data_IF_788159928258
#
_entry.id   IF_788159928258
#
_cell.length_a   1.000
_cell.length_b   1.000
_cell.length_c   1.000
_cell.angle_alpha   90.00
_cell.angle_beta   90.00
_cell.angle_gamma   90.00
#
_symmetry.space_group_name_H-M   'P 1'
#
loop_
_entity.id
_entity.type
_entity.pdbx_description
1 polymer ?
#
# COMPACT_ATOMS: atom_id res chain seq x y z
N UNK A 1 -8.62 -19.13 -12.43
CA UNK A 1 -8.98 -18.64 -11.49
C UNK A 1 -8.95 -19.52 -10.44
N UNK A 2 -7.85 -19.58 -9.46
CA UNK A 2 -7.90 -20.54 -8.30
C UNK A 2 -9.42 -20.45 -7.95
N UNK A 3 -10.01 -21.98 -6.99
CA UNK A 3 -11.03 -22.43 -6.48
C UNK A 3 -11.27 -20.90 -5.27
N UNK A 4 -12.25 -20.89 -5.20
CA UNK A 4 -13.12 -19.41 -4.21
C UNK A 4 -12.80 -20.84 -2.76
N UNK A 5 -12.43 -19.48 -1.67
CA UNK A 5 -12.37 -20.77 -0.79
C UNK A 5 -13.40 -21.22 0.46
N UNK A 6 -13.23 -21.43 1.04
CA UNK A 6 -14.92 -22.39 1.73
C UNK A 6 -15.09 -20.86 2.75
N UNK A 7 -13.97 -20.51 3.10
CA UNK A 7 -14.68 -18.91 3.67
C UNK A 7 -15.31 -18.04 3.11
N UNK A 8 -14.74 -17.70 1.75
CA UNK A 8 -15.23 -17.12 0.81
C UNK A 8 -16.67 -17.14 0.40
N UNK A 9 -17.00 -18.50 0.14
CA UNK A 9 -18.40 -19.42 0.23
C UNK A 9 -19.21 -19.31 1.29
N UNK A 10 -18.99 -19.22 2.34
CA UNK A 10 -19.83 -19.08 3.30
C UNK A 10 -20.59 -17.81 3.62
N UNK A 11 -18.99 -16.39 3.54
CA UNK A 11 -19.62 -14.89 3.55
C UNK A 11 -20.47 -14.70 2.32
N UNK A 12 -20.38 -15.39 1.28
CA UNK A 12 -21.29 -14.99 -0.01
C UNK A 12 -22.79 -15.51 0.58
N UNK A 13 -22.73 -16.85 0.88
CA UNK A 13 -24.18 -17.47 1.70
C UNK A 13 -24.80 -16.39 2.65
N UNK A 14 -24.04 -15.72 3.09
CA UNK A 14 -24.54 -15.20 4.52
C UNK A 14 -24.85 -13.82 3.80
N UNK A 15 -24.06 -13.44 3.33
CA UNK A 15 -24.60 -12.15 2.75
C UNK A 15 -25.82 -12.05 1.53
N UNK A 16 -26.16 -12.87 0.94
CA UNK A 16 -27.23 -13.29 0.26
C UNK A 16 -28.90 -13.17 1.09
N UNK A 17 -28.31 -13.94 2.14
CA UNK A 17 -29.82 -14.08 3.28
C UNK A 17 -29.64 -13.23 3.98
N UNK A 18 -29.25 -11.72 3.88
CA UNK A 18 -29.66 -10.69 4.26
C UNK A 18 -30.61 -10.02 3.63
N UNK A 19 -31.83 -9.09 4.19
CA UNK A 19 -32.65 -8.36 3.57
C UNK A 19 -32.56 -7.83 2.53
N UNK A 20 -31.86 -7.63 1.30
CA UNK A 20 -31.83 -7.16 0.69
C UNK A 20 -31.54 -7.89 -1.30
N UNK A 21 -31.85 -7.32 -2.31
CA UNK A 21 -31.68 -8.10 -3.19
C UNK A 21 -29.82 -8.61 -3.41
N UNK A 22 -29.78 -9.78 -4.08
CA UNK A 22 -28.60 -10.58 -4.19
C UNK A 22 -27.88 -9.50 -5.01
N UNK A 23 -26.62 -9.35 -4.30
CA UNK A 23 -25.23 -8.40 -4.74
C UNK A 23 -25.57 -7.20 -5.21
N UNK A 24 -27.00 -6.49 -4.81
CA UNK A 24 -27.30 -5.13 -4.61
C UNK A 24 -26.57 -4.17 -3.51
N UNK A 25 -25.14 -4.22 -2.96
CA UNK A 25 -24.20 -3.41 -2.44
C UNK A 25 -23.33 -3.62 -3.28
N UNK A 26 -23.16 -4.36 -4.46
CA UNK A 26 -22.01 -4.37 -5.07
C UNK A 26 -20.54 -4.52 -4.48
N UNK A 27 -19.71 -3.97 -4.85
CA UNK A 27 -18.22 -4.42 -4.39
C UNK A 27 -17.68 -3.97 -3.02
N UNK A 28 -18.89 -3.73 -1.94
CA UNK A 28 -19.09 -4.05 -0.77
C UNK A 28 -18.89 -4.86 -0.21
N UNK A 29 -19.48 -5.74 -1.05
CA UNK A 29 -20.15 -7.34 -0.75
C UNK A 29 -18.54 -8.18 -0.62
N UNK A 30 -18.35 -7.67 -2.35
CA UNK A 30 -16.67 -8.37 -2.27
C UNK A 30 -15.58 -8.09 -1.79
N UNK A 31 -16.01 -6.62 -0.72
CA UNK A 31 -14.53 -6.08 -0.23
C UNK A 31 -15.11 -6.72 1.44
N UNK A 32 -16.11 -7.16 1.89
CA UNK A 32 -16.28 -7.98 3.15
C UNK A 32 -15.80 -9.34 2.87
N UNK A 33 -16.05 -10.70 1.75
CA UNK A 33 -15.68 -11.18 1.18
C UNK A 33 -14.54 -11.29 1.29
N UNK A 34 -13.62 -10.50 0.99
CA UNK A 34 -12.01 -10.36 0.62
C UNK A 34 -11.39 -10.03 1.81
N UNK A 35 -12.17 -9.81 3.07
CA UNK A 35 -11.61 -9.00 4.19
C UNK A 35 -12.00 -10.56 4.98
N UNK A 36 -12.75 -11.06 5.38
CA UNK A 36 -13.15 -12.44 5.66
C UNK A 36 -11.89 -13.27 5.33
N UNK A 37 -11.67 -13.65 3.80
CA UNK A 37 -10.69 -14.83 3.61
C UNK A 37 -9.52 -14.50 4.07
N UNK A 38 -9.00 -13.37 3.89
CA UNK A 38 -7.66 -12.54 4.54
C UNK A 38 -7.54 -13.07 5.74
N UNK A 39 -8.37 -12.94 6.83
CA UNK A 39 -8.86 -13.15 8.29
C UNK A 39 -8.54 -14.64 8.64
N UNK A 40 -9.10 -15.37 7.44
CA UNK A 40 -9.66 -17.26 7.55
C UNK A 40 -10.62 -16.95 8.38
N UNK A 41 -11.91 -16.76 8.18
CA UNK A 41 -12.93 -16.72 9.24
C UNK A 41 -14.03 -16.02 8.54
N UNK A 42 -15.55 -16.74 8.45
CA UNK A 42 -16.60 -15.98 7.65
C UNK A 42 -17.40 -15.05 8.78
N UNK A 43 -16.79 -14.77 9.71
CA UNK A 43 -16.96 -13.91 10.97
C UNK A 43 -16.08 -12.83 11.27
N UNK A 44 -15.49 -12.35 10.86
CA UNK A 44 -14.05 -11.74 11.03
C UNK A 44 -14.63 -10.48 12.25
N UNK A 45 -15.98 -9.95 12.74
CA UNK A 45 -16.21 -8.63 13.28
C UNK A 45 -15.69 -7.67 13.02
N UNK A 46 -15.78 -6.54 13.82
CA UNK A 46 -15.01 -5.35 13.30
C UNK A 46 -13.66 -5.19 13.97
N UNK A 47 -12.88 -4.68 12.79
CA UNK A 47 -11.91 -5.00 12.96
C UNK A 47 -10.79 -3.47 13.39
N UNK A 48 -9.72 -3.35 14.34
CA UNK A 48 -9.05 -2.54 14.73
C UNK A 48 -8.29 -2.09 13.81
N UNK A 49 -8.15 -0.44 13.05
CA UNK A 49 -7.23 -0.46 11.86
C UNK A 49 -5.91 0.74 12.50
N UNK A 50 -5.26 0.78 11.72
CA UNK A 50 -3.73 1.42 11.92
C UNK A 50 -3.29 2.09 10.95
N UNK A 51 -3.26 3.20 11.08
CA UNK A 51 -2.16 3.57 9.55
C UNK A 51 -0.38 4.05 9.63
N UNK A 52 0.10 3.24 9.34
CA UNK A 52 1.60 3.13 9.18
C UNK A 52 2.34 4.24 7.96
N UNK A 53 2.83 4.71 8.73
CA UNK A 53 3.48 6.14 7.51
C UNK A 53 5.36 5.58 7.83
N UNK A 54 6.23 5.23 7.06
CA UNK A 54 7.37 5.12 6.97
C UNK A 54 7.81 6.55 5.73
N UNK A 55 8.69 6.81 7.02
CA UNK A 55 9.80 7.95 6.12
C UNK A 55 11.22 7.80 6.42
N UNK A 56 11.69 8.54 4.91
CA UNK A 56 13.05 8.07 4.50
C UNK A 56 13.47 9.16 3.34
N UNK A 57 14.92 9.75 3.69
CA UNK A 57 15.44 10.73 2.75
C UNK A 57 16.27 9.51 1.62
N UNK A 58 16.14 9.50 0.33
CA UNK A 58 16.63 9.60 -1.02
C UNK A 58 17.52 10.14 -1.70
N UNK A 59 19.22 9.44 -1.52
CA UNK A 59 20.03 10.56 -2.41
C UNK A 59 20.00 10.90 -3.87
N UNK A 60 19.24 10.36 -4.17
CA UNK A 60 18.20 10.61 -6.29
C UNK A 60 17.99 11.86 -5.92
N UNK A 61 17.33 12.55 -4.72
CA UNK A 61 16.85 13.81 -4.77
C UNK A 61 17.49 14.71 -4.97
N UNK A 62 19.14 14.29 -5.17
CA UNK A 62 20.42 15.47 -5.53
C UNK A 62 20.27 15.36 -7.32
N UNK A 63 19.71 14.61 -7.63
CA UNK A 63 19.41 14.78 -9.16
C UNK A 63 18.60 15.76 -9.86
N UNK A 64 17.72 16.34 -9.11
CA UNK A 64 16.44 17.31 -8.90
C UNK A 64 15.12 16.80 -9.96
N UNK A 65 14.87 15.28 -8.82
CA UNK A 65 13.85 14.48 -9.21
C UNK A 65 12.86 15.03 -8.94
N UNK A 66 12.62 16.30 -8.07
CA UNK A 66 11.52 16.30 -7.04
C UNK A 66 11.56 18.44 -6.90
N UNK A 67 9.91 18.35 -7.06
CA UNK A 67 9.96 20.21 -7.22
C UNK A 67 10.09 20.74 -5.50
N UNK A 68 10.40 19.97 -4.91
CA UNK A 68 10.34 19.94 -3.35
C UNK A 68 12.07 19.78 -2.81
N UNK A 69 12.61 20.78 -2.06
CA UNK A 69 14.02 20.61 -1.06
C UNK A 69 13.95 18.98 -0.37
N UNK A 70 15.18 18.37 -0.20
CA UNK A 70 14.89 17.26 0.60
C UNK A 70 14.36 17.67 2.34
N UNK A 71 14.80 18.70 2.66
CA UNK A 71 14.43 19.20 3.78
C UNK A 71 12.87 18.93 4.42
N UNK A 72 12.07 19.24 3.29
CA UNK A 72 10.61 18.70 3.66
C UNK A 72 10.39 17.66 3.82
N UNK A 73 10.91 16.01 3.83
CA UNK A 73 11.00 15.18 4.51
C UNK A 73 11.04 15.32 6.37
N UNK A 74 12.05 15.76 6.77
CA UNK A 74 12.27 16.11 7.97
C UNK A 74 11.38 17.15 8.67
N UNK A 75 11.00 18.30 8.31
CA UNK A 75 9.33 19.03 8.20
C UNK A 75 8.33 18.21 7.96
N UNK A 76 8.03 17.68 7.83
CA UNK A 76 6.64 16.35 7.13
C UNK A 76 6.95 15.51 8.48
N UNK A 77 7.89 15.12 8.80
CA UNK A 77 7.86 14.24 10.01
C UNK A 77 7.74 15.21 11.41
N UNK A 78 7.79 16.31 11.84
CA UNK A 78 7.73 17.03 12.42
C UNK A 78 5.89 17.39 12.50
N UNK A 79 5.37 17.62 11.11
CA UNK A 79 3.60 17.38 11.07
C UNK A 79 3.36 16.78 11.37
N UNK A 80 3.17 15.21 10.75
CA UNK A 80 2.73 14.18 11.41
C UNK A 80 2.54 13.82 13.23
N UNK A 81 3.81 14.45 13.93
CA UNK A 81 3.60 15.00 15.01
C UNK A 81 3.01 15.46 15.91
N UNK A 82 3.04 16.40 15.33
CA UNK A 82 2.25 17.28 15.71
C UNK A 82 0.86 17.10 15.31
N UNK A 83 0.37 16.33 14.40
CA UNK A 83 -1.21 16.00 14.04
C UNK A 83 -1.84 16.78 13.00
N UNK A 84 -0.66 17.97 11.96
CA UNK A 84 -1.37 18.62 11.50
C UNK A 84 -1.60 18.27 9.92
N UNK A 85 -0.98 16.75 9.61
CA UNK A 85 -0.82 16.36 8.00
C UNK A 85 -2.15 15.72 7.55
N UNK A 86 -2.28 15.67 6.18
CA UNK A 86 -3.70 15.32 6.30
C UNK A 86 -4.21 13.98 6.60
N UNK A 87 -3.11 12.79 6.41
CA UNK A 87 -3.07 11.50 7.24
C UNK A 87 -3.83 11.56 8.66
N UNK A 88 -3.06 12.44 9.28
CA UNK A 88 -3.40 12.64 10.99
C UNK A 88 -4.96 12.95 11.03
N UNK A 89 -5.64 14.13 10.04
CA UNK A 89 -6.97 14.43 10.26
C UNK A 89 -7.79 13.48 9.77
N UNK A 90 -6.93 11.97 8.29
CA UNK A 90 -8.24 11.18 8.19
C UNK A 90 -8.21 9.67 8.80
N UNK A 91 -7.17 9.60 9.79
CA UNK A 91 -6.76 8.56 10.67
C UNK A 91 -7.71 9.17 11.84
N UNK A 92 -8.02 9.88 12.19
CA UNK A 92 -8.70 10.62 13.62
C UNK A 92 -10.64 10.27 13.20
N UNK A 93 -10.15 11.07 11.93
CA UNK A 93 -11.98 10.93 10.77
C UNK A 93 -12.42 9.19 11.26
N UNK A 94 -11.44 8.23 10.91
CA UNK A 94 -11.64 6.72 10.56
C UNK A 94 -11.83 6.40 12.07
N UNK A 95 -11.08 6.86 13.10
CA UNK A 95 -10.99 6.35 14.74
C UNK A 95 -9.67 5.13 14.29
N UNK A 96 -8.79 5.49 13.46
CA UNK A 96 -7.82 4.70 13.07
C UNK A 96 -6.52 5.55 14.14
N UNK A 97 -5.30 4.23 14.46
CA UNK A 97 -4.38 4.62 15.22
C UNK A 97 -3.46 5.27 13.89
N UNK A 98 -2.44 6.19 14.41
CA UNK A 98 -1.73 6.61 13.23
C UNK A 98 -0.11 6.18 13.74
N UNK A 99 1.10 5.36 13.22
CA UNK A 99 2.35 5.05 13.72
C UNK A 99 3.29 5.58 12.27
N UNK A 100 4.40 6.63 13.03
CA UNK A 100 4.93 7.03 12.03
C UNK A 100 6.46 6.26 12.59
N UNK A 101 7.68 6.25 11.47
CA UNK A 101 8.53 5.47 11.72
C UNK A 101 9.42 5.74 10.50
N UNK A 102 10.33 6.66 11.85
CA UNK A 102 11.40 7.63 11.03
C UNK A 102 12.50 6.04 10.71
N UNK A 103 13.14 6.33 9.18
CA UNK A 103 13.67 4.62 9.01
C UNK A 103 15.28 5.27 8.10
N UNK A 104 15.66 6.92 8.70
CA UNK A 104 16.66 7.39 7.87
C UNK A 104 16.07 8.99 7.27
N UNK A 105 15.85 9.42 8.18
CA UNK A 105 15.39 11.08 7.77
C UNK A 105 17.05 11.76 8.33
N UNK A 106 17.24 12.61 7.16
CA UNK A 106 18.91 13.24 7.87
C UNK A 106 19.99 12.51 7.21
N UNK A 107 19.98 10.60 6.86
CA UNK A 107 20.91 10.20 6.02
C UNK A 107 20.48 10.01 4.85
N UNK A 108 19.61 8.61 5.17
CA UNK A 108 18.97 8.59 3.53
C UNK A 108 19.56 7.46 3.22
N UNK A 109 19.14 6.82 1.38
CA UNK A 109 19.62 6.43 0.60
C UNK A 109 20.98 6.91 0.17
N UNK A 110 21.78 6.06 -0.67
CA UNK A 110 22.63 6.81 -1.55
C UNK A 110 21.93 7.25 -2.34
N UNK A 111 23.31 8.06 -3.75
CA UNK A 111 22.09 8.49 -4.77
C UNK A 111 22.59 7.21 -5.68
N UNK A 112 21.32 6.53 -6.23
CA UNK A 112 21.47 5.51 -7.68
C UNK A 112 21.54 5.41 -8.49
N UNK A 113 21.84 7.07 -8.73
CA UNK A 113 22.48 6.44 -10.41
C UNK A 113 24.49 6.63 -10.19
N UNK A 114 24.94 6.81 -9.44
CA UNK A 114 26.35 6.75 -8.41
C UNK A 114 26.73 5.53 -8.53
N UNK A 115 26.15 4.27 -7.45
CA UNK A 115 25.74 3.45 -6.84
C UNK A 115 24.40 2.22 -6.72
N UNK A 116 24.56 1.49 -5.81
CA UNK A 116 23.45 1.11 -4.71
C UNK A 116 23.03 2.30 -3.96
N UNK A 117 21.31 2.03 -4.26
CA UNK A 117 21.09 3.13 -3.42
C UNK A 117 21.17 2.91 -1.55
N UNK A 118 21.26 0.98 -1.31
CA UNK A 118 21.71 0.97 0.01
C UNK A 118 22.13 -0.34 -0.02
N UNK A 119 23.34 -1.15 1.16
CA UNK A 119 23.44 -2.43 0.56
C UNK A 119 23.02 -3.22 1.22
N UNK A 120 22.93 -4.72 0.23
CA UNK A 120 21.97 -5.71 1.00
C UNK A 120 21.71 -6.16 2.18
N UNK A 121 22.70 -6.44 3.04
CA UNK A 121 22.19 -5.89 4.35
C UNK A 121 21.62 -4.84 5.05
N UNK A 122 21.12 -3.82 4.16
CA UNK A 122 20.33 -2.69 4.86
C UNK A 122 19.64 -2.51 4.19
N UNK A 123 19.18 -3.69 3.33
CA UNK A 123 17.66 -3.47 2.36
C UNK A 123 17.44 -4.70 2.84
N UNK A 124 18.04 -5.80 3.69
CA UNK A 124 17.15 -6.96 4.49
C UNK A 124 16.64 -7.01 5.69
N UNK A 125 17.48 -5.50 6.43
CA UNK A 125 17.25 -5.15 8.05
C UNK A 125 16.61 -4.62 7.80
N UNK A 126 15.76 -3.61 6.89
CA UNK A 126 14.62 -2.88 6.62
C UNK A 126 13.45 -3.86 6.18
N UNK A 127 13.19 -4.52 5.40
CA UNK A 127 12.84 -5.71 5.21
C UNK A 127 11.93 -6.62 6.64
N UNK A 128 12.97 -7.01 7.30
CA UNK A 128 13.02 -7.66 8.86
C UNK A 128 12.30 -7.31 9.38
N UNK A 129 12.81 -5.45 9.68
CA UNK A 129 12.06 -4.69 10.57
C UNK A 129 10.64 -4.76 10.25
N UNK A 130 10.47 -4.50 8.96
CA UNK A 130 8.65 -4.34 8.70
C UNK A 130 8.26 -5.86 8.99
N UNK A 131 8.83 -6.76 8.80
CA UNK A 131 7.81 -8.31 9.63
C UNK A 131 7.63 -7.96 10.84
N UNK A 132 8.66 -7.16 11.60
CA UNK A 132 8.16 -7.32 12.81
C UNK A 132 7.41 -6.28 13.07
N UNK A 133 7.77 -5.20 12.60
CA UNK A 133 6.17 -4.06 13.11
C UNK A 133 4.66 -5.09 12.52
N UNK A 134 4.26 -5.67 11.74
CA UNK A 134 3.51 -6.47 11.54
C UNK A 134 3.03 -7.42 12.47
N UNK A 135 4.11 -8.25 13.12
CA UNK A 135 3.77 -9.16 14.23
C UNK A 135 2.93 -8.20 15.31
N UNK A 136 4.18 -7.13 16.03
CA UNK A 136 3.70 -5.87 16.73
C UNK A 136 2.65 -5.74 16.72
N UNK A 137 1.82 -5.34 15.46
CA UNK A 137 0.39 -4.72 15.26
C UNK A 137 -0.44 -5.81 15.41
N UNK A 138 0.05 -7.22 14.90
CA UNK A 138 -1.36 -8.33 15.40
C UNK A 138 -1.41 -8.45 16.62
N UNK A 139 -0.13 -8.50 17.26
CA UNK A 139 -0.03 -8.62 18.97
C UNK A 139 -0.93 -7.70 19.58
N UNK A 140 -0.90 -5.98 19.22
CA UNK A 140 -1.78 -4.77 19.77
C UNK A 140 -3.04 -5.28 19.18
N UNK A 141 -3.68 -6.22 18.27
CA UNK A 141 -4.82 -6.28 18.03
C UNK A 141 -5.74 -5.81 16.82
N UNK A 142 -4.91 -5.24 15.86
CA UNK A 142 -4.94 -4.57 14.93
C UNK A 142 -5.06 -5.48 13.53
N UNK A 143 -6.06 -5.42 13.09
CA UNK A 143 -6.57 -6.21 11.91
C UNK A 143 -6.22 -5.89 10.43
N UNK A 144 -6.37 -4.43 10.09
CA UNK A 144 -6.05 -4.08 9.18
C UNK A 144 -4.82 -2.77 9.47
N UNK A 145 -4.35 -2.61 8.86
CA UNK A 145 -3.04 -1.71 8.42
C UNK A 145 -2.94 -1.22 7.14
N UNK A 146 -3.08 0.20 7.10
CA UNK A 146 -3.21 1.07 5.98
C UNK A 146 -1.77 1.77 5.87
N UNK A 147 -1.21 1.47 4.31
CA UNK A 147 -0.08 1.87 4.65
C UNK A 147 0.41 3.53 3.66
N UNK A 148 1.58 3.64 4.29
CA UNK A 148 1.57 5.63 4.15
C UNK A 148 2.62 5.58 3.66
N UNK A 149 3.59 6.93 3.32
CA UNK A 149 4.94 7.20 2.94
C UNK A 149 5.31 8.16 2.85
N UNK A 150 6.58 8.84 3.37
CA UNK A 150 7.07 10.25 2.84
C UNK A 150 8.30 10.04 2.41
N UNK A 151 9.19 10.95 1.83
CA UNK A 151 10.75 10.75 0.90
C UNK A 151 9.86 11.45 -0.23
N UNK A 152 11.04 12.83 -0.11
CA UNK A 152 11.34 13.68 -1.28
C UNK A 152 12.71 12.34 -2.16
N UNK A 153 12.00 12.16 -3.81
CA UNK A 153 12.80 11.70 -4.43
C UNK A 153 12.09 10.37 -4.43
N UNK A 154 11.28 9.72 -4.09
CA UNK A 154 10.62 8.47 -3.21
C UNK A 154 9.82 7.60 -4.38
N UNK A 155 8.91 8.48 -5.17
CA UNK A 155 8.36 8.13 -6.28
C UNK A 155 9.51 7.93 -7.49
N UNK A 156 10.66 8.46 -7.43
CA UNK A 156 11.70 8.00 -8.40
C UNK A 156 12.41 6.50 -8.42
N UNK A 157 12.34 6.23 -7.16
CA UNK A 157 12.83 5.04 -6.53
C UNK A 157 11.59 3.92 -6.97
N UNK A 158 10.42 4.35 -6.62
CA UNK A 158 9.31 3.38 -7.18
C UNK A 158 9.20 3.24 -8.47
N UNK A 159 9.68 4.19 -9.48
CA UNK A 159 9.50 4.00 -10.76
C UNK A 159 10.40 3.04 -11.27
N UNK A 160 11.81 3.66 -10.42
CA UNK A 160 12.89 2.46 -10.74
C UNK A 160 12.81 1.10 -10.20
N UNK A 161 11.95 0.65 -9.52
CA UNK A 161 11.72 -0.51 -8.91
C UNK A 161 10.74 -1.20 -9.75
N UNK A 162 9.73 -0.37 -10.44
CA UNK A 162 8.57 -0.98 -11.31
C UNK A 162 8.71 -1.60 -12.30
N UNK A 163 10.18 -0.30 -12.99
CA UNK A 163 10.63 -0.46 -14.35
C UNK A 163 11.23 -1.48 -14.47
N UNK A 164 12.12 -1.74 -13.26
CA UNK A 164 13.00 -3.04 -13.21
C UNK A 164 12.40 -4.60 -12.95
N UNK A 165 11.27 -4.40 -12.27
CA UNK A 165 10.36 -6.23 -11.99
C UNK A 165 9.50 -5.78 -13.24
N UNK A 166 9.06 -5.35 -13.83
CA UNK A 166 7.83 -5.14 -14.89
C UNK A 166 8.70 -5.14 -16.45
N UNK A 167 9.72 -4.94 -16.50
CA UNK A 167 10.22 -4.85 -17.34
C UNK A 167 10.32 -3.75 -18.87
N UNK A 168 9.65 -2.75 -17.81
CA UNK A 168 9.03 -1.71 -18.91
C UNK A 168 10.13 -0.56 -18.80
N UNK A 169 9.86 0.39 -19.49
CA UNK A 169 10.60 1.39 -20.21
C UNK A 169 10.26 2.69 -18.99
N UNK A 170 11.29 3.26 -18.49
CA UNK A 170 11.11 4.70 -17.57
C UNK A 170 9.73 5.44 -17.40
N UNK A 171 9.95 5.30 -18.99
CA UNK A 171 8.86 6.33 -19.42
C UNK A 171 7.30 6.44 -19.45
N UNK A 172 7.37 4.98 -19.37
CA UNK A 172 6.26 4.24 -18.79
C UNK A 172 5.40 4.45 -17.31
N UNK A 173 6.59 4.49 -15.99
CA UNK A 173 6.50 4.60 -15.11
C UNK A 173 6.49 5.86 -14.46
N UNK A 174 7.21 6.87 -15.00
CA UNK A 174 7.78 8.18 -14.36
C UNK A 174 6.46 8.97 -14.98
N UNK A 175 5.67 10.04 -13.47
CA UNK A 175 4.68 10.56 -13.25
C UNK A 175 5.62 12.08 -12.96
N UNK A 176 5.04 13.31 -12.59
CA UNK A 176 5.02 14.38 -12.00
C UNK A 176 5.72 14.26 -10.19
N UNK A 177 5.15 13.26 -10.08
CA UNK A 177 5.58 13.10 -8.50
C UNK A 177 4.57 14.27 -7.28
N UNK A 178 5.80 14.88 -7.24
CA UNK A 178 5.46 16.49 -6.11
C UNK A 178 5.06 17.35 -6.89
N UNK A 179 4.98 17.42 -8.67
CA UNK A 179 4.50 18.43 -9.37
C UNK A 179 5.75 18.63 -10.37
N UNK A 180 6.43 17.84 -10.95
CA UNK A 180 7.58 18.32 -12.00
C UNK A 180 6.40 18.51 -13.32
N UNK A 181 6.75 19.41 -14.09
CA UNK A 181 6.33 19.70 -15.42
C UNK A 181 6.75 18.56 -16.78
N UNK A 182 6.67 18.90 -17.59
CA UNK A 182 6.95 17.67 -18.50
C UNK A 182 8.50 17.57 -18.57
N UNK A 183 8.92 18.62 -18.50
CA UNK A 183 10.28 18.33 -18.74
C UNK A 183 11.17 17.50 -17.78
N UNK A 184 10.71 17.76 -16.14
CA UNK A 184 10.89 17.32 -15.13
C UNK A 184 10.85 15.84 -15.07
N UNK A 185 9.43 15.37 -15.52
CA UNK A 185 9.43 14.15 -16.12
C UNK A 185 10.43 13.61 -16.64
N UNK A 186 10.40 13.83 -17.78
CA UNK A 186 11.33 13.60 -19.10
C UNK A 186 13.11 13.04 -18.48
N UNK A 187 13.20 14.35 -17.83
CA UNK A 187 14.60 14.20 -16.93
C UNK A 187 14.70 12.84 -15.66
N UNK A 188 13.29 13.22 -14.90
CA UNK A 188 13.20 11.79 -13.74
C UNK A 188 13.25 10.19 -14.92
N UNK A 189 12.67 10.23 -16.00
CA UNK A 189 12.96 8.85 -16.62
C UNK A 189 14.35 8.79 -17.03
N UNK A 190 15.07 10.24 -17.06
CA UNK A 190 16.90 9.85 -17.97
C UNK A 190 17.53 9.65 -16.39
N UNK A 191 17.20 9.89 -15.32
CA UNK A 191 17.70 9.35 -14.17
C UNK A 191 17.16 7.96 -13.55
N UNK A 192 16.13 7.53 -13.56
CA UNK A 192 15.81 6.17 -13.32
C UNK A 192 16.43 5.14 -14.77
N UNK A 193 16.69 5.79 -15.91
CA UNK A 193 17.20 4.93 -16.83
C UNK A 193 18.48 4.41 -16.67
N UNK A 194 19.55 5.83 -16.37
CA UNK A 194 20.81 5.91 -15.68
C UNK A 194 21.08 4.89 -14.42
N UNK A 195 19.93 4.94 -13.20
CA UNK A 195 20.40 3.86 -12.19
C UNK A 195 19.89 2.56 -12.89
N UNK A 196 19.36 1.97 -13.35
CA UNK A 196 19.08 0.94 -14.02
C UNK A 196 20.11 0.48 -14.75
N UNK A 197 20.88 0.89 -15.72
CA UNK A 197 21.98 1.00 -16.38
C UNK A 197 23.43 -0.26 -15.74
N UNK A 198 23.26 -1.17 -16.55
CA UNK A 198 24.48 -1.92 -15.71
C UNK A 198 24.55 -2.62 -14.77
N UNK A 199 23.36 -2.18 -14.32
CA UNK A 199 22.82 -3.07 -12.69
C UNK A 199 22.89 -4.99 -12.77
N UNK A 200 23.15 -5.56 -12.11
CA UNK A 200 22.82 -6.90 -11.91
C UNK A 200 21.37 -6.96 -11.06
N UNK A 201 20.12 -7.04 -11.36
CA UNK A 201 18.98 -7.05 -10.84
C UNK A 201 18.29 -8.46 -11.02
N UNK A 202 19.26 -9.53 -10.05
CA UNK A 202 18.60 -10.49 -10.38
C UNK A 202 17.44 -11.00 -9.80
N UNK A 203 16.60 -10.55 -8.51
CA UNK A 203 15.30 -10.37 -8.05
C UNK A 203 15.41 -9.11 -6.92
N UNK A 204 14.06 -9.52 -6.51
CA UNK A 204 13.23 -8.41 -5.94
C UNK A 204 14.24 -7.59 -4.86
N UNK A 205 14.93 -8.29 -3.66
CA UNK A 205 15.46 -7.87 -3.23
C UNK A 205 17.26 -7.42 -3.81
N UNK A 206 17.85 -7.26 -4.83
CA UNK A 206 18.83 -6.99 -5.48
C UNK A 206 18.05 -5.78 -6.39
N UNK A 207 16.72 -5.83 -6.56
CA UNK A 207 16.28 -3.97 -7.17
C UNK A 207 16.31 -3.63 -5.80
N UNK A 208 15.93 -3.74 -4.89
CA UNK A 208 15.16 -2.82 -3.65
C UNK A 208 16.74 -2.32 -3.37
N UNK A 209 18.02 -2.98 -3.12
CA UNK A 209 18.98 -2.74 -2.80
C UNK A 209 19.70 -1.56 -3.51
N UNK A 210 19.54 -2.28 -5.03
CA UNK A 210 20.53 -1.34 -6.08
C UNK A 210 19.34 0.39 -6.15
N UNK A 211 18.20 0.21 -6.20
CA UNK A 211 17.09 1.54 -6.56
C UNK A 211 16.08 1.65 -5.41
N UNK A 212 15.91 1.24 -4.45
CA UNK A 212 15.00 1.55 -3.50
C UNK A 212 14.98 2.37 -2.52
N UNK A 213 14.33 2.46 -1.47
CA UNK A 213 14.30 3.47 -0.15
C UNK A 213 14.05 2.69 0.77
N UNK A 214 14.94 3.31 1.61
CA UNK A 214 14.34 2.28 3.30
C UNK A 214 12.80 1.97 3.35
N UNK A 215 12.48 2.84 3.60
CA UNK A 215 11.09 2.90 3.57
C UNK A 215 10.06 2.24 2.65
N UNK A 216 10.46 2.01 1.43
CA UNK A 216 9.70 1.25 0.61
C UNK A 216 10.40 -0.26 0.84
N UNK A 217 11.41 -0.43 1.13
CA UNK A 217 12.15 -1.93 1.89
C UNK A 217 10.73 -2.36 2.98
N UNK A 218 10.96 -1.40 4.32
CA UNK A 218 10.39 -1.67 5.41
C UNK A 218 8.92 -1.51 5.18
N UNK A 219 8.28 -1.22 4.59
CA UNK A 219 6.79 -1.76 3.48
C UNK A 219 6.70 -2.92 3.31
N UNK A 220 7.60 -3.37 2.40
CA UNK A 220 7.52 -3.94 1.78
C UNK A 220 7.54 -5.39 3.12
N UNK A 221 8.63 -5.13 3.96
CA UNK A 221 8.21 -5.91 4.85
C UNK A 221 7.21 -6.42 5.51
N UNK A 222 6.15 -5.09 5.80
CA UNK A 222 5.00 -4.65 6.66
C UNK A 222 4.46 -5.64 6.13
N UNK A 223 4.35 -6.01 4.31
CA UNK A 223 3.43 -6.38 3.52
C UNK A 223 4.04 -8.00 3.98
N UNK A 224 4.71 -8.58 3.87
CA UNK A 224 5.21 -10.22 4.18
C UNK A 224 4.85 -10.66 5.48
N UNK A 225 5.13 -9.77 6.80
CA UNK A 225 4.84 -10.12 7.69
C UNK A 225 3.32 -9.69 7.63
N UNK A 226 2.37 -9.27 7.23
CA UNK A 226 1.21 -9.25 7.27
C UNK A 226 0.52 -10.72 6.56
N UNK A 227 1.21 -11.30 6.13
CA UNK A 227 0.73 -12.92 5.31
C UNK A 227 0.79 -13.75 7.02
N UNK A 228 1.82 -13.67 7.61
CA UNK A 228 1.95 -14.74 8.68
C UNK A 228 0.77 -14.11 9.80
N UNK A 229 0.59 -13.14 10.03
CA UNK A 229 -0.73 -12.85 10.88
C UNK A 229 -2.05 -12.83 10.17
N UNK A 230 -2.63 -12.39 8.97
CA UNK A 230 -3.84 -13.02 8.39
C UNK A 230 -3.76 -10.83 8.55
N UNK A 231 -2.90 -10.08 8.58
CA UNK A 231 -3.48 -8.56 8.36
C UNK A 231 -4.06 -8.23 7.22
N UNK A 232 -4.98 -7.75 7.18
CA UNK A 232 -5.52 -6.93 5.41
C UNK A 232 -4.30 -5.69 5.60
N UNK A 233 -4.06 -5.75 4.56
CA UNK A 233 -3.06 -4.43 4.12
C UNK A 233 -3.77 -3.74 2.88
N UNK A 234 -3.44 -2.21 3.10
CA UNK A 234 -4.60 -1.52 2.60
C UNK A 234 -3.46 -0.33 1.78
N UNK A 235 -3.36 -0.70 0.93
CA UNK A 235 -2.48 0.24 -0.61
C UNK A 235 -2.95 1.19 -0.33
N UNK A 236 -2.08 2.72 -0.30
CA UNK A 236 -2.74 3.79 -0.92
C UNK A 236 -1.99 4.38 -2.02
N UNK A 237 -1.40 4.63 -2.43
CA UNK A 237 -1.04 5.16 -4.06
C UNK A 237 0.68 4.23 -4.37
N UNK A 238 1.01 4.74 -5.28
CA UNK A 238 2.10 4.50 -6.23
C UNK A 238 3.37 4.23 -5.66
N UNK A 239 4.29 4.40 -4.69
CA UNK A 239 4.95 3.77 -3.73
C UNK A 239 4.72 2.78 -2.92
N UNK A 240 3.38 2.76 -2.30
CA UNK A 240 3.01 2.04 -1.45
C UNK A 240 2.79 0.29 -2.39
N UNK A 241 2.46 0.40 -3.19
CA UNK A 241 1.84 -0.72 -4.65
C UNK A 241 3.43 -0.65 -5.40
N UNK A 242 4.39 -0.18 -4.74
CA UNK A 242 5.44 -0.59 -5.50
C UNK A 242 6.52 -1.36 -4.36
N UNK A 243 6.43 -1.00 -2.82
CA UNK A 243 6.42 -1.77 -1.92
C UNK A 243 5.75 -3.02 -2.27
N UNK A 244 4.45 -3.16 -2.00
CA UNK A 244 3.89 -4.21 -2.70
C UNK A 244 4.41 -5.27 -3.63
N UNK A 245 4.50 -4.56 -4.61
CA UNK A 245 5.17 -5.27 -6.06
C UNK A 245 6.46 -6.16 -5.71
N UNK A 246 7.46 -5.57 -4.85
CA UNK A 246 8.51 -6.18 -3.96
C UNK A 246 8.05 -7.25 -3.46
N UNK A 247 7.27 -7.12 -2.59
CA UNK A 247 6.76 -8.41 -1.81
C UNK A 247 6.02 -9.56 -1.82
N UNK A 248 5.37 -9.13 -3.19
CA UNK A 248 5.08 -10.26 -3.69
C UNK A 248 5.84 -10.88 -5.08
N UNK A 249 6.85 -10.38 -5.15
CA UNK A 249 8.02 -11.24 -5.89
C UNK A 249 8.87 -11.91 -4.76
N UNK A 250 8.81 -11.71 -3.72
CA UNK A 250 9.61 -12.78 -2.71
C UNK A 250 8.77 -13.18 -2.58
N UNK A 251 6.98 -13.35 -2.07
CA UNK A 251 6.62 -14.07 -1.70
C UNK A 251 5.24 -14.20 -2.61
N UNK A 252 4.86 -14.77 -3.51
CA UNK A 252 3.62 -14.55 -4.06
C UNK A 252 2.03 -14.43 -3.51
N UNK A 253 1.87 -15.08 -2.10
CA UNK A 253 1.87 -15.11 -1.29
C UNK A 253 0.88 -13.90 -0.77
N UNK A 254 1.88 -12.62 -0.70
CA UNK A 254 2.07 -11.82 -0.43
C UNK A 254 0.60 -10.89 -0.85
N UNK A 255 0.30 -11.63 -2.06
CA UNK A 255 -1.06 -10.95 -2.67
C UNK A 255 -2.40 -10.65 -1.92
N UNK A 256 -2.45 -12.35 -1.43
CA UNK A 256 -3.62 -12.83 -0.52
C UNK A 256 -3.95 -11.56 0.24
N UNK A 257 -3.17 -10.89 1.08
CA UNK A 257 -3.78 -9.74 1.96
C UNK A 257 -4.14 -8.37 1.47
N UNK A 258 -3.50 -8.22 0.37
CA UNK A 258 -3.61 -6.60 -0.49
C UNK A 258 -4.89 -6.20 -0.68
N UNK A 259 -5.11 -5.06 -0.22
CA UNK A 259 -6.42 -4.22 -0.85
C UNK A 259 -6.23 -2.82 -1.29
N UNK A 260 -6.35 -2.40 -2.44
CA UNK A 260 -5.92 -0.81 -2.73
C UNK A 260 -6.73 0.25 -2.85
N UNK A 261 -6.23 0.96 -2.31
CA UNK A 261 -7.43 1.90 -1.13
C UNK A 261 -8.04 3.33 -2.92
N UNK A 262 -7.23 3.18 -3.90
CA UNK A 262 -7.29 4.19 -4.50
C UNK A 262 -6.79 4.11 -5.91
N UNK A 263 -6.67 4.73 -6.77
CA UNK A 263 -6.47 5.49 -8.00
C UNK A 263 -5.38 6.11 -8.10
N UNK A 264 -3.81 6.38 -8.16
CA UNK A 264 -3.49 7.60 -8.04
C UNK A 264 -3.16 8.03 -9.63
N UNK A 265 -3.07 9.06 -10.14
CA UNK A 265 -2.58 9.70 -11.33
C UNK A 265 -1.15 9.27 -11.72
N UNK A 266 -0.24 9.01 -11.01
CA UNK A 266 1.08 8.74 -11.39
C UNK A 266 0.82 7.08 -12.40
N UNK A 267 1.34 7.24 -13.86
CA UNK A 267 1.20 6.74 -14.40
C UNK A 267 1.98 5.01 -14.05
N UNK A 268 2.83 4.89 -13.72
CA UNK A 268 3.20 3.69 -12.80
C UNK A 268 2.66 3.03 -11.93
N UNK A 269 1.60 3.10 -11.27
CA UNK A 269 0.54 2.74 -10.18
C UNK A 269 -0.02 2.29 -11.17
N UNK A 270 -0.97 2.24 -12.37
CA UNK A 270 -1.75 2.25 -13.04
C UNK A 270 -1.01 0.05 -13.81
N UNK A 271 0.17 0.17 -14.17
CA UNK A 271 1.29 -0.66 -14.25
C UNK A 271 1.73 -1.90 -13.08
N UNK A 272 1.50 -1.01 -11.33
CA UNK A 272 1.41 -1.97 -10.75
C UNK A 272 0.04 -2.19 -10.19
N UNK A 273 -0.79 -1.63 -10.22
CA UNK A 273 -2.35 -2.75 -9.91
C UNK A 273 -2.44 -3.55 -11.00
N UNK A 274 -2.48 -3.38 -12.34
CA UNK A 274 -2.37 -4.89 -13.30
C UNK A 274 -1.69 -6.11 -12.76
N UNK A 275 -0.25 -5.72 -12.11
CA UNK A 275 0.59 -6.57 -12.06
C UNK A 275 0.31 -7.43 -10.93
N UNK A 276 -0.30 -6.60 -10.05
CA UNK A 276 -1.39 -7.19 -8.40
C UNK A 276 -2.32 -7.60 -8.78
N UNK A 277 -2.87 -7.28 -9.81
CA UNK A 277 -4.30 -7.77 -10.10
C UNK A 277 -5.39 -6.93 -8.88
N UNK A 278 -5.10 -6.05 -8.71
CA UNK A 278 -6.24 -5.29 -7.73
C UNK A 278 -6.91 -3.99 -8.82
N UNK A 279 -8.11 -3.95 -8.09
CA UNK A 279 -8.52 -2.74 -8.13
C UNK A 279 -8.98 -2.14 -7.62
N UNK A 280 -8.50 -0.68 -7.26
CA UNK A 280 -8.76 0.19 -6.72
C UNK A 280 -10.08 0.69 -6.24
N UNK A 281 -10.48 0.91 -4.78
CA UNK A 281 -11.57 1.17 -4.69
C UNK A 281 -12.77 2.25 -4.79
N UNK A 282 -11.53 3.51 -4.99
CA UNK A 282 -12.52 4.85 -5.58
C UNK A 282 -11.07 5.44 -6.35
N UNK A 283 -11.38 6.58 -6.98
CA UNK A 283 -11.03 7.51 -7.68
C UNK A 283 -11.18 8.60 -7.47
N UNK A 284 -10.72 9.72 -7.07
CA UNK A 284 -10.58 11.06 -6.53
C UNK A 284 -9.50 11.94 -6.94
N UNK A 285 -8.87 11.27 -7.71
CA UNK A 285 -7.77 12.20 -8.06
C UNK A 285 -6.30 12.66 -7.07
N UNK A 286 -6.31 11.91 -6.20
CA UNK A 286 -5.86 11.99 -4.94
C UNK A 286 -4.62 11.57 -5.48
N UNK A 287 -3.19 12.46 -5.08
CA UNK A 287 -1.55 12.19 -5.38
C UNK A 287 -0.66 12.54 -4.28
N UNK A 288 -1.27 12.71 -3.23
CA UNK A 288 -0.64 13.16 -2.00
C UNK A 288 0.47 12.20 -1.41
N UNK A 289 0.44 11.07 -1.26
CA UNK A 289 0.79 9.54 -0.36
C UNK A 289 0.30 10.10 0.71
N UNK A 290 1.24 9.44 1.63
CA UNK A 290 1.20 9.81 3.60
C UNK A 290 0.30 8.98 4.17
N UNK A 291 -0.70 7.65 3.09
CA UNK A 291 -1.51 7.00 3.55
C UNK A 291 -2.69 7.71 3.48
N UNK A 292 -3.11 8.90 3.17
CA UNK A 292 -4.00 9.65 2.66
C UNK A 292 -5.74 9.18 2.08
N UNK A 293 -5.02 8.35 0.91
CA UNK A 293 -6.04 8.21 0.37
C UNK A 293 -6.41 6.38 1.00
N UNK A 294 -5.82 5.38 1.91
CA UNK A 294 -5.75 4.94 2.54
C UNK A 294 -6.65 4.82 3.76
N UNK A 295 -6.10 6.07 4.56
CA UNK A 295 -6.87 6.43 5.66
C UNK A 295 -8.22 6.52 5.54
N UNK A 296 -8.71 7.31 4.10
CA UNK A 296 -10.47 7.49 3.77
C UNK A 296 -11.12 6.39 3.49
N UNK A 297 -9.99 5.06 3.05
CA UNK A 297 -10.65 3.69 3.18
C UNK A 297 -11.47 3.36 4.11
N UNK A 298 -10.62 3.65 5.29
CA UNK A 298 -10.73 2.60 6.28
C UNK A 298 -12.45 2.59 6.51
N UNK A 299 -13.25 3.33 6.87
CA UNK A 299 -14.41 3.92 6.83
C UNK A 299 -15.40 2.47 5.94
N UNK A 300 -15.15 2.70 5.07
CA UNK A 300 -15.74 1.93 4.07
C UNK A 300 -15.63 0.06 4.60
N UNK A 301 -14.14 0.00 4.52
CA UNK A 301 -14.05 -1.04 4.98
C UNK A 301 -15.01 -1.79 6.49
N UNK A 302 -14.75 -0.82 7.35
CA UNK A 302 -15.98 -0.97 8.18
C UNK A 302 -16.96 -0.90 8.27
N UNK A 303 -17.57 -0.25 7.02
CA UNK A 303 -19.42 -0.34 6.48
C UNK A 303 -19.22 -1.85 6.09
N UNK A 304 -18.63 -2.16 5.28
CA UNK A 304 -18.43 -3.38 4.38
C UNK A 304 -18.74 -4.85 5.59
N UNK A 305 -17.47 -4.50 6.78
CA UNK A 305 -17.62 -5.78 7.67
C UNK A 305 -19.30 -5.64 8.81
N UNK A 306 -19.67 -4.10 9.12
CA UNK A 306 -20.83 -3.94 9.90
C UNK A 306 -22.29 -4.46 9.33
N UNK A 307 -22.18 -4.60 7.80
CA UNK A 307 -22.87 -4.92 6.74
C UNK A 307 -23.03 -6.43 7.28
N UNK A 308 -21.95 -7.46 7.33
CA UNK A 308 -21.87 -8.67 6.59
C UNK A 308 -22.28 -9.28 8.49
N UNK A 309 -21.57 -8.19 9.51
CA UNK A 309 -21.97 -8.55 11.08
C UNK A 309 -23.64 -8.46 11.81
N UNK A 310 -24.13 -7.20 10.89
CA UNK A 310 -25.06 -6.44 11.89
C UNK A 310 -26.57 -6.64 11.16
N UNK A 311 -26.49 -6.64 9.96
CA UNK A 311 -27.28 -6.66 9.07
C UNK A 311 -28.62 -7.69 9.11
N UNK A 312 -29.74 -7.46 9.20
CA UNK A 312 -30.35 -8.51 9.68
C UNK A 312 -30.51 -9.58 8.41
N UNK A 313 -31.24 -10.80 8.48
CA UNK A 313 -31.29 -11.92 7.47
C UNK A 313 -33.45 -11.98 6.90
N UNK A 314 -33.80 -12.53 5.73
CA UNK A 314 -34.90 -12.17 5.55
C UNK A 314 -35.12 -13.05 6.31
N UNK A 315 -34.80 -14.08 7.27
CA UNK A 315 -35.93 -15.12 8.17
C UNK A 315 -35.63 -13.94 9.42
N UNK A 316 -34.75 -13.60 10.33
CA UNK A 316 -34.86 -12.76 11.34
C UNK A 316 -35.79 -11.59 11.39
N UNK A 317 -35.78 -11.09 10.37
CA UNK A 317 -36.70 -9.91 10.38
C UNK A 317 -37.93 -10.11 9.80
N UNK A 318 -38.36 -11.35 9.41
CA UNK A 318 -40.01 -11.96 9.11
C UNK A 318 -39.82 -11.06 7.24
N UNK A 319 -38.81 -11.08 6.39
CA UNK A 319 -39.32 -10.35 5.18
C UNK A 319 -39.25 -11.20 4.32
N UNK A 320 -40.43 -11.42 3.30
CA UNK A 320 -40.58 -12.32 2.51
C UNK A 320 -39.12 -12.15 1.33
N UNK A 321 -38.48 -13.34 0.89
CA UNK A 321 -37.40 -13.13 0.33
C UNK A 321 -38.34 -14.13 -1.02
N UNK A 322 -37.60 -12.94 -2.31
CA UNK A 322 -38.45 -13.63 -3.87
C UNK A 322 -37.59 -14.45 -4.53
N UNK A 323 -36.67 -15.14 -3.74
CA UNK A 323 -36.32 -16.07 -4.89
C UNK A 323 -36.51 -17.27 -3.89
N UNK A 324 -37.59 -17.66 -3.34
CA UNK A 324 -37.94 -18.90 -2.66
C UNK A 324 -39.52 -19.44 -2.87
#
# INVERSE_FOLDING_TARGET
MPAESDVAAAVRVALDAKTKPRGSLGRLEDLAVRIADIRGTPAPGRLRATVVVAAADHGVAAQGVSAYPQEVTAQMLANFDSGGAAVCVLSRLAGADLRVYDLGVGAGTADMTVGPAMTAEEASDRLERGRQVAAELASDGFGIVALGEMGIGNTTSASAITAALLGVEPEAVCGPGTGLDHAGVRHKADVVRRALDGKELRDAEAVLAAVGGFEIAFLAGVVLGAVDHRLVVLLDGFITGAAALVAVEIAPQARDVLVAAHRSPEPGHALVLDALGLDPLFDLGLRLGEGSGAALVLPILDAALAILDEMATFESAGVTDAGR
#
